data_IF_280131255552
#
_entry.id   IF_280131255552
#
_cell.length_a   1.000
_cell.length_b   1.000
_cell.length_c   1.000
_cell.angle_alpha   90.00
_cell.angle_beta   90.00
_cell.angle_gamma   90.00
#
_symmetry.space_group_name_H-M   'P 1'
#
loop_
_entity.id
_entity.type
_entity.pdbx_description
1 polymer ?
2 non-polymer ?
3 water ?
#
# COMPACT_ATOMS: atom_id res chain seq x y z
N UNK A 3 -8.06 10.49 -2.43
CA UNK A 3 -6.71 10.58 -2.97
C UNK A 3 -6.69 11.00 -4.42
N UNK A 4 -5.66 10.56 -5.14
CA UNK A 4 -5.58 10.82 -6.57
C UNK A 4 -6.63 9.99 -7.28
N UNK A 5 -7.39 10.63 -8.18
CA UNK A 5 -8.50 9.99 -8.87
C UNK A 5 -8.31 10.06 -10.38
N UNK A 6 -8.80 9.04 -11.07
CA UNK A 6 -8.64 8.95 -12.52
C UNK A 6 -9.82 8.18 -13.09
N UNK A 7 -10.38 8.72 -14.18
CA UNK A 7 -11.48 8.08 -14.89
C UNK A 7 -11.01 6.77 -15.52
N UNK A 8 -11.91 5.79 -15.57
CA UNK A 8 -11.56 4.54 -16.24
C UNK A 8 -11.30 4.79 -17.72
N UNK A 9 -10.21 4.23 -18.23
CA UNK A 9 -9.84 4.30 -19.64
C UNK A 9 -10.11 2.95 -20.30
N UNK A 10 -10.39 2.97 -21.60
CA UNK A 10 -10.76 1.71 -22.26
C UNK A 10 -9.62 0.70 -22.30
N UNK A 11 -8.36 1.14 -22.11
CA UNK A 11 -7.26 0.19 -22.05
C UNK A 11 -7.14 -0.51 -20.69
N UNK A 12 -7.84 -0.04 -19.65
CA UNK A 12 -7.76 -0.70 -18.35
C UNK A 12 -8.29 -2.12 -18.45
N UNK A 13 -7.54 -3.08 -17.92
CA UNK A 13 -8.00 -4.45 -17.86
C UNK A 13 -8.18 -4.81 -16.39
N UNK A 14 -9.32 -4.41 -15.83
CA UNK A 14 -9.60 -4.70 -14.43
C UNK A 14 -10.00 -6.16 -14.29
N UNK A 15 -9.30 -6.88 -13.43
CA UNK A 15 -9.55 -8.31 -13.24
C UNK A 15 -9.67 -8.74 -11.80
N UNK A 16 -9.34 -7.87 -10.84
CA UNK A 16 -9.34 -8.24 -9.43
C UNK A 16 -10.11 -7.21 -8.64
N UNK A 17 -11.05 -7.67 -7.84
CA UNK A 17 -11.79 -6.81 -6.92
C UNK A 17 -11.54 -7.34 -5.52
N UNK A 18 -11.51 -6.44 -4.54
CA UNK A 18 -11.28 -6.82 -3.14
C UNK A 18 -12.43 -6.29 -2.30
N UNK A 19 -13.02 -7.16 -1.47
CA UNK A 19 -14.10 -6.74 -0.58
C UNK A 19 -13.53 -5.85 0.52
N UNK A 20 -14.18 -4.70 0.74
CA UNK A 20 -13.60 -3.67 1.60
C UNK A 20 -13.31 -4.19 3.01
N UNK A 21 -14.29 -4.83 3.65
CA UNK A 21 -14.12 -5.22 5.05
C UNK A 21 -13.43 -6.58 5.21
N UNK A 22 -13.77 -7.55 4.37
CA UNK A 22 -13.22 -8.89 4.53
C UNK A 22 -11.88 -9.09 3.83
N UNK A 23 -11.58 -8.30 2.80
CA UNK A 23 -10.35 -8.50 2.06
C UNK A 23 -10.37 -9.68 1.12
N UNK A 24 -11.54 -10.29 0.90
CA UNK A 24 -11.64 -11.39 -0.05
C UNK A 24 -11.33 -10.86 -1.44
N UNK A 25 -10.41 -11.52 -2.13
CA UNK A 25 -10.09 -11.18 -3.51
C UNK A 25 -10.92 -12.03 -4.45
N UNK A 26 -11.42 -11.41 -5.51
CA UNK A 26 -12.14 -12.19 -6.51
C UNK A 26 -11.87 -11.66 -7.90
N UNK A 27 -11.93 -12.58 -8.87
CA UNK A 27 -11.83 -12.26 -10.29
C UNK A 27 -13.11 -11.60 -10.74
N UNK A 28 -13.02 -10.33 -11.11
CA UNK A 28 -14.18 -9.58 -11.56
C UNK A 28 -13.67 -8.29 -12.18
N UNK A 29 -14.44 -7.75 -13.13
CA UNK A 29 -14.04 -6.50 -13.77
C UNK A 29 -14.58 -5.29 -13.04
N UNK A 30 -15.42 -5.47 -12.02
CA UNK A 30 -16.19 -4.36 -11.50
C UNK A 30 -16.48 -4.56 -10.02
N UNK A 31 -16.18 -3.55 -9.21
CA UNK A 31 -16.50 -3.61 -7.79
C UNK A 31 -16.12 -2.31 -7.11
N UNK A 32 -16.58 -2.17 -5.86
CA UNK A 32 -16.37 -0.92 -5.14
C UNK A 32 -14.88 -0.61 -4.98
N UNK A 33 -14.06 -1.64 -4.74
CA UNK A 33 -12.61 -1.50 -4.71
C UNK A 33 -12.02 -2.48 -5.71
N UNK A 34 -11.30 -1.96 -6.71
CA UNK A 34 -10.75 -2.74 -7.81
C UNK A 34 -9.28 -2.42 -7.98
N UNK A 35 -8.50 -3.40 -8.43
CA UNK A 35 -7.08 -3.16 -8.69
C UNK A 35 -6.94 -2.51 -10.06
N UNK A 36 -6.38 -1.30 -10.08
CA UNK A 36 -6.20 -0.50 -11.29
C UNK A 36 -4.72 -0.42 -11.60
N UNK A 37 -4.35 -0.79 -12.82
CA UNK A 37 -2.97 -0.64 -13.27
C UNK A 37 -2.95 0.39 -14.40
N UNK A 38 -2.67 1.64 -14.05
CA UNK A 38 -2.44 2.65 -15.07
C UNK A 38 -1.14 2.33 -15.79
N UNK A 39 -1.06 2.74 -17.05
CA UNK A 39 0.03 2.29 -17.91
C UNK A 39 1.38 2.65 -17.30
N UNK A 40 2.22 1.63 -17.13
CA UNK A 40 3.52 1.80 -16.53
C UNK A 40 3.53 1.90 -15.02
N UNK A 41 2.42 2.30 -14.40
CA UNK A 41 2.38 2.52 -12.97
C UNK A 41 2.16 1.21 -12.21
N UNK A 42 2.52 1.22 -10.92
CA UNK A 42 2.30 0.00 -10.16
C UNK A 42 0.82 -0.14 -9.82
N UNK A 43 0.33 -1.37 -9.72
CA UNK A 43 -1.11 -1.59 -9.52
C UNK A 43 -1.54 -1.09 -8.15
N UNK A 44 -2.75 -0.50 -8.11
CA UNK A 44 -3.25 0.11 -6.89
C UNK A 44 -4.72 -0.25 -6.68
N UNK A 45 -5.08 -0.54 -5.43
CA UNK A 45 -6.48 -0.78 -5.10
C UNK A 45 -7.19 0.56 -4.97
N UNK A 46 -8.25 0.77 -5.77
CA UNK A 46 -8.87 2.08 -5.85
C UNK A 46 -10.38 1.98 -5.66
N UNK A 47 -10.94 3.02 -5.07
CA UNK A 47 -12.35 3.05 -4.72
C UNK A 47 -13.12 3.72 -5.86
N UNK A 48 -14.22 3.11 -6.28
CA UNK A 48 -15.12 3.75 -7.22
C UNK A 48 -15.93 4.84 -6.52
N UNK A 49 -15.89 6.06 -7.08
CA UNK A 49 -16.44 7.27 -6.46
C UNK A 49 -17.36 7.94 -7.48
N UNK A 50 -18.48 8.47 -6.99
CA UNK A 50 -19.46 9.13 -7.85
C UNK A 50 -19.10 10.60 -8.07
N UNK A 51 -19.13 11.05 -9.32
CA UNK A 51 -18.70 12.40 -9.66
C UNK A 51 -19.67 13.03 -10.65
N UNK A 52 -19.52 14.34 -10.80
CA UNK A 52 -20.04 15.08 -11.94
C UNK A 52 -18.86 15.40 -12.84
N UNK A 53 -19.00 15.11 -14.14
CA UNK A 53 -17.94 15.37 -15.09
C UNK A 53 -18.57 15.69 -16.44
N UNK A 54 -18.05 16.75 -17.07
CA UNK A 54 -18.63 17.31 -18.30
C UNK A 54 -20.15 17.35 -18.20
N UNK A 55 -20.62 17.90 -17.08
CA UNK A 55 -22.04 18.21 -16.86
C UNK A 55 -22.90 16.95 -16.91
N UNK A 56 -22.35 15.85 -16.40
CA UNK A 56 -23.04 14.57 -16.39
C UNK A 56 -22.57 13.77 -15.18
N UNK A 57 -23.45 12.89 -14.69
CA UNK A 57 -23.08 11.99 -13.61
C UNK A 57 -22.17 10.89 -14.14
N UNK A 58 -21.11 10.57 -13.41
CA UNK A 58 -20.11 9.62 -13.88
C UNK A 58 -19.41 9.01 -12.67
N UNK A 59 -18.39 8.19 -12.95
CA UNK A 59 -17.61 7.56 -11.90
C UNK A 59 -16.13 7.82 -12.13
N UNK A 60 -15.37 7.84 -11.04
CA UNK A 60 -13.92 7.88 -11.14
C UNK A 60 -13.35 6.89 -10.13
N UNK A 61 -12.05 6.68 -10.18
CA UNK A 61 -11.38 5.69 -9.34
C UNK A 61 -10.30 6.39 -8.55
N UNK A 62 -10.37 6.28 -7.22
CA UNK A 62 -9.54 7.06 -6.31
C UNK A 62 -8.76 6.13 -5.39
N UNK A 63 -7.49 6.47 -5.18
CA UNK A 63 -6.62 5.73 -4.27
C UNK A 63 -6.88 6.21 -2.85
N UNK A 64 -8.04 5.84 -2.33
CA UNK A 64 -8.48 6.29 -1.01
C UNK A 64 -7.99 5.34 0.07
N UNK A 65 -7.98 5.85 1.29
CA UNK A 65 -7.46 5.12 2.43
C UNK A 65 -8.42 4.01 2.82
N UNK A 66 -7.87 2.86 3.21
CA UNK A 66 -8.67 1.70 3.56
C UNK A 66 -8.02 1.04 4.77
N UNK A 67 -8.82 0.75 5.80
CA UNK A 67 -8.33 0.08 7.00
C UNK A 67 -8.36 -1.43 6.74
N UNK A 68 -7.18 -2.03 6.57
CA UNK A 68 -7.04 -3.44 6.23
C UNK A 68 -7.02 -4.36 7.45
N UNK A 69 -7.26 -3.81 8.64
CA UNK A 69 -7.12 -4.59 9.86
C UNK A 69 -7.98 -5.85 9.82
N UNK A 70 -9.21 -5.73 9.32
CA UNK A 70 -10.16 -6.83 9.32
C UNK A 70 -9.85 -7.89 8.27
N UNK A 71 -8.92 -7.62 7.35
CA UNK A 71 -8.56 -8.62 6.36
C UNK A 71 -7.89 -9.82 7.01
N UNK A 72 -7.24 -9.62 8.15
CA UNK A 72 -6.57 -10.71 8.82
C UNK A 72 -5.50 -11.39 7.99
N UNK A 73 -4.77 -10.62 7.17
CA UNK A 73 -3.66 -11.16 6.38
C UNK A 73 -2.61 -10.08 6.18
N UNK A 74 -1.33 -10.49 6.15
CA UNK A 74 -0.30 -9.45 6.17
C UNK A 74 0.15 -9.08 4.77
N UNK A 75 0.68 -7.87 4.58
CA UNK A 75 1.24 -7.50 3.28
C UNK A 75 2.60 -8.14 3.07
N UNK A 76 3.09 -8.00 1.84
CA UNK A 76 4.44 -8.42 1.46
C UNK A 76 5.47 -7.31 1.64
N UNK A 77 5.08 -6.07 1.37
CA UNK A 77 5.93 -4.90 1.54
C UNK A 77 5.08 -3.79 2.14
N UNK A 78 5.75 -2.76 2.67
CA UNK A 78 5.06 -1.53 3.06
C UNK A 78 5.92 -0.34 2.70
N UNK A 79 5.32 0.84 2.68
CA UNK A 79 6.14 2.02 2.49
C UNK A 79 5.55 3.20 3.24
N UNK A 80 6.42 4.14 3.58
CA UNK A 80 6.05 5.29 4.36
C UNK A 80 7.21 6.26 4.33
N UNK A 81 6.90 7.55 4.23
CA UNK A 81 7.91 8.60 4.34
C UNK A 81 9.03 8.42 3.32
N UNK A 82 8.73 7.85 2.16
CA UNK A 82 9.72 7.78 1.10
C UNK A 82 10.63 6.58 1.13
N UNK A 83 10.29 5.53 1.88
CA UNK A 83 11.04 4.29 1.83
C UNK A 83 10.10 3.11 1.75
N UNK A 84 10.50 2.11 0.98
CA UNK A 84 9.74 0.88 0.76
C UNK A 84 10.55 -0.25 1.37
N UNK A 85 9.91 -1.09 2.19
CA UNK A 85 10.62 -2.15 2.91
C UNK A 85 9.82 -3.45 2.86
N UNK A 86 10.53 -4.59 2.87
CA UNK A 86 9.85 -5.87 3.11
C UNK A 86 9.07 -5.84 4.41
N UNK A 87 7.94 -6.55 4.43
CA UNK A 87 7.20 -6.71 5.67
C UNK A 87 7.84 -7.81 6.52
N UNK A 88 8.16 -7.48 7.77
CA UNK A 88 8.63 -8.45 8.73
C UNK A 88 7.64 -8.53 9.89
N UNK A 89 7.26 -9.73 10.34
CA UNK A 89 6.28 -9.82 11.43
C UNK A 89 6.72 -9.02 12.64
N UNK A 90 5.79 -8.28 13.22
CA UNK A 90 6.09 -7.35 14.28
C UNK A 90 6.04 -5.90 13.83
N UNK A 91 6.17 -5.66 12.53
CA UNK A 91 6.06 -4.31 11.98
C UNK A 91 4.68 -3.70 12.23
N UNK A 92 4.67 -2.40 12.54
CA UNK A 92 3.44 -1.62 12.57
C UNK A 92 2.94 -1.36 11.14
N UNK A 93 1.70 -0.87 11.05
CA UNK A 93 1.13 -0.49 9.77
C UNK A 93 1.75 0.83 9.31
N UNK A 94 2.20 0.88 8.05
CA UNK A 94 2.77 2.12 7.51
C UNK A 94 1.73 2.83 6.64
N UNK A 95 2.20 3.76 5.79
CA UNK A 95 1.28 4.59 5.00
C UNK A 95 0.61 3.79 3.89
N UNK A 96 1.33 2.86 3.28
CA UNK A 96 0.78 2.02 2.22
C UNK A 96 1.27 0.59 2.39
N UNK A 97 0.45 -0.35 1.92
CA UNK A 97 0.70 -1.79 2.08
C UNK A 97 0.59 -2.46 0.71
N UNK A 98 1.55 -3.34 0.37
CA UNK A 98 1.55 -4.08 -0.89
C UNK A 98 1.24 -5.55 -0.63
N UNK A 99 0.15 -6.04 -1.21
CA UNK A 99 -0.26 -7.42 -1.01
C UNK A 99 0.14 -8.27 -2.21
N UNK A 100 0.46 -9.54 -1.93
CA UNK A 100 1.28 -10.30 -2.86
C UNK A 100 0.56 -10.67 -4.14
N UNK A 101 -0.78 -10.71 -4.15
CA UNK A 101 -1.46 -10.90 -5.43
C UNK A 101 -1.11 -9.77 -6.38
N UNK A 102 -0.86 -8.58 -5.85
CA UNK A 102 -0.14 -7.58 -6.60
C UNK A 102 -0.83 -6.24 -6.62
N UNK A 103 -0.85 -5.54 -5.49
CA UNK A 103 -1.48 -4.23 -5.49
C UNK A 103 -1.07 -3.47 -4.23
N UNK A 104 -0.90 -2.16 -4.38
CA UNK A 104 -0.73 -1.26 -3.25
C UNK A 104 -2.09 -0.86 -2.67
N UNK A 105 -2.14 -0.72 -1.35
CA UNK A 105 -3.32 -0.22 -0.65
C UNK A 105 -2.92 1.03 0.13
N UNK A 106 -3.73 2.08 0.02
CA UNK A 106 -3.52 3.28 0.82
C UNK A 106 -3.98 2.98 2.24
N UNK A 107 -3.03 2.80 3.16
CA UNK A 107 -3.30 2.25 4.48
C UNK A 107 -3.45 3.35 5.52
N UNK A 108 -3.68 2.93 6.76
CA UNK A 108 -4.06 3.84 7.82
C UNK A 108 -2.92 4.18 8.77
N UNK A 109 -1.70 3.73 8.47
CA UNK A 109 -0.58 3.89 9.37
C UNK A 109 0.30 5.08 9.02
N UNK A 110 1.46 5.14 9.68
CA UNK A 110 2.39 6.23 9.49
C UNK A 110 3.78 5.73 9.13
N UNK A 111 4.79 6.32 9.77
CA UNK A 111 6.17 5.95 9.51
C UNK A 111 6.85 5.30 10.70
N UNK A 112 6.13 5.04 11.79
CA UNK A 112 6.72 4.34 12.93
C UNK A 112 6.68 2.84 12.65
N UNK A 113 7.84 2.25 12.37
CA UNK A 113 7.90 0.85 11.95
C UNK A 113 7.81 -0.12 13.13
N UNK A 114 8.46 0.23 14.24
CA UNK A 114 8.37 -0.45 15.52
C UNK A 114 8.31 0.63 16.58
N UNK A 115 8.06 0.24 17.82
CA UNK A 115 7.96 1.23 18.90
C UNK A 115 9.25 2.03 19.02
N UNK A 116 9.14 3.33 18.82
CA UNK A 116 10.30 4.20 18.92
C UNK A 116 11.28 4.10 17.77
N UNK A 117 10.86 3.50 16.65
CA UNK A 117 11.73 3.25 15.50
C UNK A 117 10.99 3.73 14.26
N UNK A 118 11.48 4.80 13.64
CA UNK A 118 10.83 5.36 12.47
C UNK A 118 11.61 5.05 11.21
N UNK A 119 10.88 4.82 10.13
CA UNK A 119 11.46 4.67 8.81
C UNK A 119 11.63 6.08 8.27
N UNK A 120 12.86 6.60 8.35
CA UNK A 120 13.15 7.99 8.06
C UNK A 120 14.42 8.10 7.24
N UNK A 121 14.32 8.80 6.11
CA UNK A 121 15.47 8.92 5.22
C UNK A 121 16.59 9.72 5.86
N UNK A 122 16.28 10.52 6.87
CA UNK A 122 17.28 11.32 7.57
C UNK A 122 17.78 10.64 8.84
N UNK A 123 17.48 9.36 9.04
CA UNK A 123 17.76 8.68 10.29
C UNK A 123 19.22 8.32 10.48
N UNK A 124 19.51 7.76 11.65
CA UNK A 124 20.88 7.55 12.08
C UNK A 124 21.33 6.09 12.02
N UNK A 125 20.47 5.16 11.60
CA UNK A 125 20.83 3.75 11.51
C UNK A 125 20.58 3.28 10.09
N UNK A 126 21.61 2.70 9.46
CA UNK A 126 21.49 2.10 8.13
C UNK A 126 21.52 0.59 8.28
N UNK A 127 20.60 -0.11 7.62
CA UNK A 127 20.58 -1.57 7.72
C UNK A 127 19.93 -2.13 6.47
N UNK A 128 19.69 -3.44 6.46
CA UNK A 128 19.07 -4.05 5.31
C UNK A 128 18.09 -5.13 5.74
N UNK A 129 17.11 -5.37 4.89
CA UNK A 129 16.18 -6.49 5.02
C UNK A 129 16.22 -7.27 3.72
N UNK A 130 16.72 -8.49 3.78
CA UNK A 130 16.73 -9.38 2.62
C UNK A 130 17.31 -8.66 1.40
N UNK A 131 18.44 -7.99 1.61
CA UNK A 131 19.13 -7.27 0.56
C UNK A 131 18.63 -5.86 0.30
N UNK A 132 17.46 -5.51 0.81
CA UNK A 132 16.88 -4.20 0.58
C UNK A 132 17.38 -3.22 1.64
N UNK A 133 17.90 -2.08 1.20
CA UNK A 133 18.50 -1.14 2.13
C UNK A 133 17.42 -0.24 2.72
N UNK A 134 17.65 0.20 3.96
CA UNK A 134 16.74 1.14 4.60
C UNK A 134 17.50 1.91 5.67
N UNK A 135 16.92 3.03 6.08
CA UNK A 135 17.50 3.88 7.11
C UNK A 135 16.44 4.12 8.16
N UNK A 136 16.81 3.97 9.42
CA UNK A 136 15.88 4.13 10.53
C UNK A 136 16.31 5.29 11.40
N UNK A 137 15.34 5.88 12.09
CA UNK A 137 15.58 6.86 13.14
C UNK A 137 15.12 6.24 14.44
N UNK A 138 16.02 6.17 15.42
CA UNK A 138 15.68 5.53 16.69
C UNK A 138 15.35 6.56 17.76
N UNK A 139 14.42 6.17 18.64
CA UNK A 139 14.15 6.90 19.87
C UNK A 139 15.24 6.62 20.91
N UNK A 146 18.13 -0.01 26.02
CA UNK A 146 18.57 -0.41 24.68
C UNK A 146 17.44 -0.34 23.68
N UNK A 147 17.78 -0.45 22.39
CA UNK A 147 16.80 -0.44 21.32
C UNK A 147 17.13 -1.58 20.37
N UNK A 148 16.17 -2.47 20.13
CA UNK A 148 16.37 -3.49 19.12
C UNK A 148 16.29 -2.88 17.73
N UNK A 149 17.20 -3.28 16.86
CA UNK A 149 17.21 -2.83 15.48
C UNK A 149 16.50 -3.90 14.65
N UNK A 150 15.32 -3.60 14.05
CA UNK A 150 14.52 -4.63 13.36
C UNK A 150 14.96 -4.87 11.91
N UNK A 151 16.24 -5.17 11.73
CA UNK A 151 16.83 -5.36 10.41
C UNK A 151 18.24 -5.88 10.64
N UNK A 152 18.93 -6.21 9.55
CA UNK A 152 20.22 -6.87 9.61
C UNK A 152 21.34 -5.93 9.20
N UNK A 153 22.58 -6.20 9.64
CA UNK A 153 23.70 -5.33 9.28
C UNK A 153 23.97 -5.35 7.78
N UNK A 154 24.62 -4.28 7.31
CA UNK A 154 24.92 -4.23 5.89
C UNK A 154 26.11 -5.12 5.57
N UNK A 155 27.00 -5.34 6.54
CA UNK A 155 28.14 -6.21 6.32
C UNK A 155 27.67 -7.65 6.16
N UNK A 156 28.30 -8.36 5.23
CA UNK A 156 27.84 -9.69 4.85
C UNK A 156 28.39 -10.77 5.77
X LIG B 1 -4.74 8.09 0.94
X LIG B 1 -3.84 9.14 0.28
X LIG B 1 -4.12 10.52 0.87
X LIG B 1 -5.61 10.84 0.78
X LIG B 1 -6.42 9.73 1.43
X LIG B 1 -7.91 9.90 1.29
X LIG B 1 -1.65 8.41 -0.54
X LIG B 1 -0.24 8.05 -0.16
X LIG B 1 -2.44 8.78 0.47
X LIG B 1 -3.38 11.52 0.17
X LIG B 1 -5.88 12.08 1.42
X LIG B 1 -6.10 8.48 0.80
X LIG B 1 -8.60 8.79 1.83
X LIG B 1 -2.04 8.38 -1.70
X LIG C 1 14.64 -11.97 5.46
X LIG C 1 13.87 -13.27 5.20
X LIG C 1 13.40 -13.89 6.51
X LIG C 1 14.58 -14.06 7.47
X LIG C 1 15.27 -12.72 7.66
X LIG C 1 16.49 -12.80 8.56
X LIG C 1 12.58 -13.64 3.14
X LIG C 1 11.36 -13.27 2.36
X LIG C 1 12.73 -13.03 4.32
X LIG C 1 12.81 -15.15 6.24
X LIG C 1 14.13 -14.56 8.72
X LIG C 1 15.72 -12.22 6.39
X LIG C 1 17.69 -12.58 7.85
X LIG C 1 13.40 -14.47 2.72
X LIG D 1 -8.87 -0.16 11.92
X LIG D 1 -8.72 1.02 12.86
X LIG D 1 -9.15 0.64 14.28
X LIG D 1 -8.81 -0.82 14.61
X LIG D 1 -9.38 -1.78 13.57
X LIG D 1 -10.56 -2.57 14.07
X LIG D 1 -7.09 2.82 12.59
X LIG D 1 -5.63 3.19 12.61
X LIG D 1 -7.37 1.54 12.85
X LIG D 1 -10.55 0.85 14.43
X LIG D 1 -7.40 -0.99 14.70
X LIG D 1 -9.84 -1.05 12.42
X LIG D 1 -10.84 -3.67 13.22
X LIG D 1 -7.97 3.64 12.35
#
# INVERSE_FOLDING_TARGET
ETGSCHIRQDYYNIQLVVEEKTGVEKRSIMGKWSVITREGREPKLMEQINIVSNNSLSETYCYNRLNTSSWGRQPARQRGCGQTVPYWPGDNVLEEQYYSTGYWVNATGGCQLREGVWLSRKGNVQCQRNGSSLILQLAIKEENDTMEIPCDPVETESMGPVAQGTCVYSWAFAPRGWYYNRKDGYWLQYIKKNDYQYWTKMPTASSAATMYRHGTGGSGGSGLNDIFEAQKIEWHEGRTKHHHHHH
NAG C1 C2 C3 C4 C5 C6 C7 C8 N2 O3 O4 O5 O6 O7
NAG C1 C2 C3 C4 C5 C6 C7 C8 N2 O3 O4 O5 O6 O7
NAG C1 C2 C3 C4 C5 C6 C7 C8 N2 O3 O4 O5 O6 O7
#
